data_IF_026438755629
#
_entry.id   IF_026438755629
#
_cell.length_a   1.000
_cell.length_b   1.000
_cell.length_c   1.000
_cell.angle_alpha   90.00
_cell.angle_beta   90.00
_cell.angle_gamma   90.00
#
_symmetry.space_group_name_H-M   'P 1'
#
loop_
_entity.id
_entity.type
_entity.pdbx_description
1 polymer ?
#
# COMPACT_ATOMS: atom_id res chain seq x y z
N UNK A 1 2.50 6.22 -5.89
CA UNK A 1 3.54 5.87 -4.91
C UNK A 1 2.76 5.06 -3.79
N UNK A 2 3.62 4.19 -3.10
CA UNK A 2 3.11 3.26 -2.46
C UNK A 2 3.33 3.55 -0.91
N UNK A 3 2.14 3.85 0.08
CA UNK A 3 2.44 4.49 1.38
C UNK A 3 1.93 3.27 2.02
N UNK A 4 2.87 3.16 3.19
CA UNK A 4 1.43 2.13 3.95
C UNK A 4 1.46 2.44 5.83
N UNK A 5 0.77 2.52 5.76
CA UNK A 5 -0.23 2.83 7.16
C UNK A 5 0.05 1.54 8.18
N UNK A 6 0.92 1.95 9.17
CA UNK A 6 1.36 0.69 9.99
C UNK A 6 0.49 0.51 11.31
N UNK A 7 -0.27 1.87 11.69
CA UNK A 7 -1.38 2.44 12.40
C UNK A 7 -2.32 1.55 12.22
N UNK A 8 -3.50 1.64 14.00
CA UNK A 8 -4.75 0.78 13.39
C UNK A 8 -5.98 1.54 12.86
N UNK A 9 -5.56 2.45 13.12
CA UNK A 9 -6.71 3.77 12.31
C UNK A 9 -6.13 4.25 11.61
N UNK A 10 -7.00 5.04 10.31
CA UNK A 10 -6.76 5.78 9.20
C UNK A 10 -6.29 7.06 9.42
N UNK A 11 -5.84 7.60 9.13
CA UNK A 11 -5.28 8.55 8.60
C UNK A 11 -5.30 9.87 7.31
N UNK A 12 -5.51 10.72 7.82
CA UNK A 12 -5.77 11.82 6.27
C UNK A 12 -4.43 12.64 6.40
N UNK A 13 -3.91 12.41 5.03
CA UNK A 13 -2.29 13.30 5.26
C UNK A 13 -2.98 14.15 3.57
N UNK A 14 -3.08 15.73 4.17
CA UNK A 14 -3.11 16.13 2.38
C UNK A 14 -4.45 15.73 1.68
N UNK A 15 -5.22 15.09 2.17
CA UNK A 15 -6.71 14.95 1.48
C UNK A 15 -6.52 13.87 1.25
N UNK A 16 -5.41 13.04 1.30
CA UNK A 16 -5.03 11.74 1.28
C UNK A 16 -5.82 11.22 2.04
N UNK A 17 -6.93 10.08 2.02
CA UNK A 17 -7.03 8.42 2.90
C UNK A 17 -6.38 7.43 3.10
N UNK A 18 -5.55 7.00 3.89
CA UNK A 18 -4.77 6.37 4.37
C UNK A 18 -5.20 5.16 5.92
N UNK A 19 -5.81 4.33 4.61
CA UNK A 19 -6.37 2.72 5.36
C UNK A 19 -4.98 2.40 6.10
N UNK A 20 -5.50 1.49 7.04
CA UNK A 20 -4.62 0.43 7.98
C UNK A 20 -4.02 -0.46 6.54
N UNK A 21 -2.25 -0.61 6.64
CA UNK A 21 -1.98 -1.59 5.31
C UNK A 21 -1.18 -0.54 4.52
N UNK A 22 -1.01 -0.61 3.12
CA UNK A 22 -0.63 -0.34 1.80
C UNK A 22 -1.51 0.15 1.00
N UNK A 23 -1.42 1.30 0.55
CA UNK A 23 -1.84 2.74 -0.27
C UNK A 23 -1.54 2.65 -1.11
N UNK A 24 -2.38 2.83 -2.48
CA UNK A 24 -1.52 3.20 -3.92
C UNK A 24 -2.03 4.16 -4.03
N UNK A 25 -1.27 5.52 -4.18
CA UNK A 25 -1.61 6.96 -4.50
C UNK A 25 -1.44 7.28 -5.64
N UNK A 26 -2.14 7.85 -5.99
CA UNK A 26 -2.07 8.43 -7.70
C UNK A 26 -0.94 9.24 -7.34
N UNK A 27 -0.58 10.15 -8.98
CA UNK A 27 0.61 11.45 -9.07
C UNK A 27 -0.07 12.54 -7.99
N UNK A 28 -1.32 12.77 -8.76
CA UNK A 28 -2.02 13.79 -7.46
C UNK A 28 -1.57 13.55 -6.15
N UNK A 29 -2.58 12.54 -5.70
CA UNK A 29 -2.15 12.44 -4.20
C UNK A 29 -1.06 12.21 -3.56
N UNK A 30 -0.19 12.20 -4.43
CA UNK A 30 1.47 11.64 -4.04
C UNK A 30 2.39 12.80 -3.74
N UNK A 31 2.27 13.67 -4.43
CA UNK A 31 2.07 15.23 -4.13
C UNK A 31 1.38 16.01 -3.12
N UNK A 32 0.06 15.57 -3.22
CA UNK A 32 -0.54 16.68 -1.81
C UNK A 32 -0.19 15.73 -0.53
N UNK A 33 0.10 14.31 -0.29
CA UNK A 33 0.99 14.12 0.99
C UNK A 33 2.10 14.80 0.58
N UNK A 34 3.12 14.48 -0.31
CA UNK A 34 4.39 15.10 -0.24
C UNK A 34 4.57 16.87 0.65
N UNK A 35 3.60 17.00 0.07
CA UNK A 35 3.26 18.76 0.41
C UNK A 35 2.88 18.92 1.99
N UNK A 36 2.30 18.05 2.22
CA UNK A 36 1.14 17.90 3.28
C UNK A 36 2.33 17.74 4.47
N UNK A 37 3.07 16.50 4.26
CA UNK A 37 4.56 15.97 5.30
C UNK A 37 5.22 17.20 5.24
N UNK A 38 5.58 17.68 4.28
CA UNK A 38 6.57 18.90 4.47
C UNK A 38 6.40 19.77 5.63
N UNK A 39 5.02 20.62 5.36
CA UNK A 39 4.02 21.56 5.85
C UNK A 39 3.71 21.42 6.99
N UNK A 40 3.57 20.48 7.47
CA UNK A 40 2.46 20.13 8.84
C UNK A 40 3.65 19.45 9.70
N UNK A 41 3.92 19.62 10.86
CA UNK A 41 4.98 19.20 11.97
C UNK A 41 4.10 17.51 12.49
N UNK A 42 2.61 17.15 12.52
CA UNK A 42 2.19 16.39 12.80
C UNK A 42 2.25 15.28 12.06
N UNK A 43 1.77 15.58 10.08
CA UNK A 43 2.57 14.86 9.58
C UNK A 43 3.51 14.13 9.16
N UNK A 44 4.90 15.16 9.52
CA UNK A 44 5.81 14.73 9.46
C UNK A 44 6.26 13.64 10.85
N UNK A 45 5.79 14.01 12.51
CA UNK A 45 6.01 13.03 12.79
C UNK A 45 5.58 11.90 12.84
N UNK A 46 4.37 11.63 12.34
CA UNK A 46 3.92 10.56 11.83
C UNK A 46 4.72 9.52 11.20
N UNK A 47 5.52 10.08 10.40
CA UNK A 47 6.40 9.43 9.13
C UNK A 47 8.23 9.16 9.89
N UNK A 48 8.33 10.01 10.94
CA UNK A 48 9.40 10.24 12.07
C UNK A 48 9.50 8.71 13.08
N UNK A 49 8.27 8.84 13.49
CA UNK A 49 7.72 7.33 14.46
C UNK A 49 7.48 5.66 13.60
N UNK A 50 7.33 6.46 12.38
CA UNK A 50 7.07 5.00 11.06
C UNK A 50 6.09 4.24 11.29
N UNK A 51 4.67 5.45 12.00
CA UNK A 51 3.28 4.66 11.69
C UNK A 51 2.77 5.03 10.15
N UNK A 52 3.44 6.23 9.83
CA UNK A 52 2.95 6.27 8.16
C UNK A 52 4.69 6.08 7.23
N UNK A 53 4.69 5.23 6.41
CA UNK A 53 6.15 4.95 5.65
C UNK A 53 6.03 4.74 4.04
N UNK A 54 6.42 5.40 3.20
CA UNK A 54 7.03 5.22 1.87
C UNK A 54 7.82 4.17 1.77
N UNK A 55 6.88 3.45 1.21
CA UNK A 55 7.38 1.90 0.75
C UNK A 55 8.62 2.19 -0.63
N UNK A 56 9.67 1.97 -0.16
CA UNK A 56 10.95 2.11 -1.29
C UNK A 56 10.68 0.66 -1.69
N UNK A 57 11.61 0.43 -2.57
CA UNK A 57 11.84 -0.66 -3.57
C UNK A 57 13.37 -0.80 -3.51
N UNK A 58 13.94 -2.29 -4.50
CA UNK A 58 15.46 -2.55 -4.26
C UNK A 58 16.26 -0.26 -4.45
N UNK A 59 17.30 -0.19 -3.77
CA UNK A 59 18.00 1.08 -3.71
C UNK A 59 17.47 2.53 -3.46
N UNK A 60 16.41 1.91 -2.70
CA UNK A 60 15.61 3.19 -1.84
C UNK A 60 14.99 4.49 -2.85
N UNK A 61 14.36 3.64 -3.96
CA UNK A 61 13.39 4.49 -4.61
C UNK A 61 12.49 4.72 -4.42
N UNK A 62 11.54 4.97 -4.66
CA UNK A 62 9.60 4.95 -4.45
C UNK A 62 9.27 3.89 -5.34
N UNK A 63 8.40 2.84 -4.71
CA UNK A 63 7.64 1.98 -5.65
C UNK A 63 6.57 2.28 -5.67
N UNK A 64 5.77 2.52 -7.13
CA UNK A 64 4.63 3.03 -7.90
C UNK A 64 3.71 1.92 -7.68
N UNK A 65 3.83 0.64 -7.56
CA UNK A 65 2.95 -0.69 -7.06
C UNK A 65 4.03 -2.12 -6.71
N UNK A 66 3.32 -3.02 -6.25
CA UNK A 66 3.64 -4.33 -5.44
C UNK A 66 4.17 -4.79 -6.92
N UNK A 67 3.80 -4.80 -8.21
CA UNK A 67 4.06 -4.99 -9.19
C UNK A 67 5.49 -4.66 -9.64
N UNK A 68 6.01 -3.55 -9.33
CA UNK A 68 7.31 -3.27 -9.15
C UNK A 68 8.83 -4.02 -8.50
N UNK A 69 8.13 -4.96 -7.43
CA UNK A 69 8.90 -5.33 -6.81
C UNK A 69 9.34 -6.76 -6.32
N UNK A 70 10.12 -7.31 -6.27
CA UNK A 70 10.69 -9.05 -5.80
C UNK A 70 9.36 -9.49 -5.30
N UNK A 71 8.78 -10.77 -5.11
CA UNK A 71 7.79 -11.65 -4.49
C UNK A 71 8.11 -10.96 -3.12
N UNK A 72 9.37 -11.59 -2.68
CA UNK A 72 9.66 -11.13 -0.79
C UNK A 72 9.31 -10.01 -0.58
N UNK A 73 9.10 -8.53 -1.27
CA UNK A 73 9.22 -7.39 -0.84
C UNK A 73 7.43 -7.15 -1.11
N UNK A 74 7.45 -7.61 -1.95
CA UNK A 74 5.50 -7.34 -2.18
C UNK A 74 4.79 -8.36 -1.36
N UNK A 75 5.06 -9.75 -0.78
CA UNK A 75 4.64 -10.02 0.10
C UNK A 75 3.58 -9.50 1.49
N UNK A 76 4.60 -8.72 2.26
CA UNK A 76 4.50 -8.10 3.55
C UNK A 76 3.00 -7.22 3.03
N UNK A 77 3.48 -6.39 2.21
CA UNK A 77 2.76 -5.21 1.49
C UNK A 77 1.42 -6.05 1.37
N UNK A 78 1.49 -6.96 0.40
CA UNK A 78 -0.29 -7.61 0.29
C UNK A 78 -1.05 -7.96 1.64
N UNK A 79 -0.19 -8.93 2.35
CA UNK A 79 -0.68 -8.92 3.50
C UNK A 79 -1.30 -8.06 4.81
N UNK A 80 -0.83 -7.24 4.62
CA UNK A 80 -1.07 -5.93 5.45
C UNK A 80 -2.31 -5.46 4.78
N UNK A 81 -2.13 -5.29 3.43
CA UNK A 81 -3.40 -3.96 3.13
C UNK A 81 -5.06 -5.04 3.41
N UNK A 82 -5.80 -4.54 3.56
CA UNK A 82 -6.90 -4.44 3.87
C UNK A 82 -7.95 -4.08 2.56
N UNK A 83 -7.50 -3.01 2.11
CA UNK A 83 -8.49 -2.77 1.08
C UNK A 83 -8.56 -3.67 -0.36
N UNK A 84 -9.51 -4.03 -0.60
CA UNK A 84 -9.91 -5.41 -1.24
C UNK A 84 -10.12 -4.76 -2.74
N UNK A 85 -10.38 -3.38 -2.54
CA UNK A 85 -10.17 -2.74 -4.30
C UNK A 85 -8.92 -2.42 -4.64
N UNK A 86 -7.74 -2.27 -4.00
CA UNK A 86 -6.43 -1.96 -3.51
C UNK A 86 -6.03 -3.53 -4.34
N UNK A 87 -5.96 -4.37 -3.62
CA UNK A 87 -5.71 -5.71 -4.11
C UNK A 87 -6.24 -6.15 -5.40
N UNK A 88 -7.50 -6.17 -5.46
CA UNK A 88 -8.10 -6.48 -6.91
C UNK A 88 -6.94 -5.45 -7.87
N UNK A 89 -6.76 -4.21 -7.69
CA UNK A 89 -6.30 -3.49 -9.11
C UNK A 89 -4.69 -4.19 -9.09
N UNK A 90 -3.75 -4.38 -7.98
CA UNK A 90 -2.85 -5.05 -8.23
C UNK A 90 -3.15 -6.45 -9.08
N UNK A 91 -4.25 -7.31 -8.60
CA UNK A 91 -4.32 -8.84 -9.22
C UNK A 91 -4.23 -8.53 -10.87
N UNK A 92 -4.83 -7.39 -11.34
CA UNK A 92 -5.22 -6.75 -12.57
C UNK A 92 -3.91 -6.72 -13.02
N UNK A 93 -3.27 -5.77 -12.80
CA UNK A 93 -2.07 -5.39 -13.21
C UNK A 93 -0.85 -6.21 -13.39
N UNK A 94 -0.80 -6.96 -12.62
CA UNK A 94 0.43 -8.38 -12.30
C UNK A 94 -0.43 -9.25 -13.32
N UNK A 95 -1.28 -9.81 -13.47
CA UNK A 95 -1.68 -10.13 -14.73
C UNK A 95 -1.27 -10.09 -15.64
N UNK A 96 -1.23 -8.53 -16.15
CA UNK A 96 -1.34 -7.69 -17.29
C UNK A 96 0.27 -7.61 -17.68
N UNK A 97 0.99 -7.60 -16.57
CA UNK A 97 2.40 -7.44 -16.66
C UNK A 97 2.86 -9.30 -16.58
N UNK A 98 3.85 -9.17 -15.79
CA UNK A 98 4.58 -10.45 -15.52
C UNK A 98 4.08 -11.85 -15.28
N UNK A 99 2.59 -11.29 -15.08
CA UNK A 99 2.09 -12.86 -14.66
C UNK A 99 2.43 -13.61 -13.31
N UNK A 100 3.10 -13.06 -12.76
CA UNK A 100 4.10 -14.73 -11.36
C UNK A 100 2.49 -15.02 -10.69
N UNK A 101 3.17 -16.39 -11.19
CA UNK A 101 1.85 -17.30 -10.46
C UNK A 101 1.81 -17.46 -9.07
N UNK A 102 3.30 -17.01 -8.42
CA UNK A 102 2.82 -17.16 -7.10
C UNK A 102 2.56 -15.09 -6.23
N UNK A 103 2.41 -14.66 -7.30
CA UNK A 103 2.25 -13.14 -6.75
C UNK A 103 0.56 -13.30 -6.52
N UNK A 104 -0.02 -13.58 -7.56
CA UNK A 104 -1.19 -14.06 -8.14
C UNK A 104 -2.22 -14.74 -7.74
N UNK A 105 -1.26 -15.66 -6.94
CA UNK A 105 -2.32 -16.65 -6.18
C UNK A 105 -2.42 -15.89 -4.47
N UNK A 106 -1.44 -15.56 -4.30
CA UNK A 106 -1.51 -14.70 -2.77
C UNK A 106 -2.30 -13.10 -3.08
N UNK A 107 -2.28 -12.41 -3.54
CA UNK A 107 -2.95 -11.97 -4.02
C UNK A 107 -4.46 -12.13 -4.03
N UNK A 108 -4.74 -13.12 -4.69
CA UNK A 108 -6.17 -14.06 -5.15
C UNK A 108 -6.71 -14.61 -3.28
N UNK A 109 -5.41 -15.13 -2.64
CA UNK A 109 -5.95 -15.89 -1.71
C UNK A 109 -6.38 -14.92 -0.49
N UNK A 110 -5.52 -13.51 -0.75
CA UNK A 110 -5.86 -12.07 0.68
C UNK A 110 -7.16 -12.01 0.24
N UNK A 111 -7.67 -11.59 -0.97
CA UNK A 111 -9.27 -11.07 -1.51
C UNK A 111 -9.89 -11.89 -0.83
N UNK A 112 -9.45 -13.80 -0.98
CA UNK A 112 -10.84 -14.36 -0.75
C UNK A 112 -11.18 -14.04 0.82
N UNK A 113 -9.89 -14.27 1.87
CA UNK A 113 -9.85 -14.00 3.03
C UNK A 113 -10.68 -12.81 3.23
N UNK A 114 -10.68 -11.66 3.19
CA UNK A 114 -11.19 -10.50 3.30
C UNK A 114 -12.45 -10.47 3.04
N UNK A 115 -13.40 -10.99 1.79
CA UNK A 115 -14.53 -11.48 1.05
C UNK A 115 -15.57 -12.44 2.23
N UNK A 116 -14.73 -13.39 2.85
CA UNK A 116 -14.92 -14.53 3.50
C UNK A 116 -15.53 -13.37 4.88
N UNK A 117 -17.00 -13.93 5.21
CA UNK A 117 -17.08 -13.08 6.64
C UNK A 117 -16.98 -14.04 7.44
N UNK A 118 -16.20 -13.24 8.59
CA UNK A 118 -15.96 -13.97 9.43
C UNK A 118 -16.42 -14.82 10.13
N UNK A 119 -16.93 -16.37 9.97
CA UNK A 119 -18.28 -17.13 10.83
C UNK A 119 -17.27 -16.89 12.08
N UNK A 120 -18.49 -16.44 12.90
CA UNK A 120 -18.45 -16.72 14.31
C UNK A 120 -17.82 -17.62 14.94
#
# INVERSE_FOLDING_TARGET
>A
MLVKNKGKFIHNVGGVQLVPGSNQLTKKQSEAFNAAIKSNELNAFLIEKGTLSVVEGKGGKDVQSITDMTLDQALPEIADTVSVETLTKWLADEQRGAGRKKMVDTLKARIAELKTPEDE
#
